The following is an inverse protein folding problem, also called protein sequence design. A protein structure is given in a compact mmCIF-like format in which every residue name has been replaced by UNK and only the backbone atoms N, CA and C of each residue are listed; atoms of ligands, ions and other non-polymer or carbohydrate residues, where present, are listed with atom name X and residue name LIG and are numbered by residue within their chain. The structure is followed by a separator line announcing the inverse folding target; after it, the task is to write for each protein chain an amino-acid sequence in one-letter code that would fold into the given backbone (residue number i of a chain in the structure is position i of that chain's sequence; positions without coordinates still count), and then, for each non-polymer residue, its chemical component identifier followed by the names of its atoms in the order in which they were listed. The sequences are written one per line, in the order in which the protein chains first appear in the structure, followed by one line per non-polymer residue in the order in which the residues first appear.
data_IF_461954041505
#
_entry.id   IF_461954041505
#
_cell.length_a   1.000
_cell.length_b   1.000
_cell.length_c   1.000
_cell.angle_alpha   90.00
_cell.angle_beta   90.00
_cell.angle_gamma   90.00
#
_symmetry.space_group_name_H-M   'P 1'
#
loop_
_entity.id
_entity.type
_entity.pdbx_description
1 polymer ?
#
# COMPACT_ATOMS: atom_id res chain seq x y z
N UNK A 1 -0.92 -7.93 18.84
CA UNK A 1 -0.25 -6.92 17.80
C UNK A 1 0.21 -5.58 18.17
N UNK A 2 1.30 -5.26 18.07
CA UNK A 2 1.71 -3.99 19.09
C UNK A 2 2.36 -2.91 17.46
N UNK A 3 2.06 -1.71 17.74
CA UNK A 3 2.50 -1.02 16.30
C UNK A 3 3.26 0.37 16.73
N UNK A 4 4.00 0.73 16.75
CA UNK A 4 4.14 2.44 16.67
C UNK A 4 3.41 3.22 16.98
N UNK A 5 3.13 4.16 18.00
CA UNK A 5 2.33 4.87 17.90
C UNK A 5 2.78 6.48 17.88
N UNK A 6 2.65 7.24 16.84
CA UNK A 6 3.35 8.78 16.36
C UNK A 6 3.23 9.61 18.01
N UNK A 7 1.77 9.60 18.32
CA UNK A 7 1.32 10.47 19.31
C UNK A 7 1.98 10.29 20.54
N UNK A 8 2.27 9.44 21.22
CA UNK A 8 3.19 8.70 22.37
C UNK A 8 4.52 8.40 22.11
N UNK A 9 5.09 8.10 20.84
CA UNK A 9 6.32 7.86 20.32
C UNK A 9 6.64 6.20 21.35
N UNK A 10 5.71 5.54 21.88
CA UNK A 10 5.40 4.39 22.16
C UNK A 10 5.22 2.68 21.23
N UNK A 11 5.54 2.16 21.62
CA UNK A 11 4.87 0.41 20.98
C UNK A 11 3.60 0.45 21.55
N UNK A 12 2.38 0.43 20.71
CA UNK A 12 1.35 0.08 21.55
C UNK A 12 0.52 -1.12 21.39
N UNK A 13 -0.49 -1.76 22.41
CA UNK A 13 -1.03 -2.62 21.94
C UNK A 13 -2.52 -2.79 21.15
N UNK A 14 -2.72 -3.18 19.91
CA UNK A 14 -3.91 -2.78 19.64
C UNK A 14 -4.79 -3.71 20.23
N UNK A 15 -6.34 -3.05 20.05
CA UNK A 15 -7.29 -3.82 20.98
C UNK A 15 -8.01 -5.01 19.72
N UNK A 16 -7.79 -6.14 19.60
CA UNK A 16 -8.72 -7.25 18.43
C UNK A 16 -10.07 -7.44 19.09
N UNK A 17 -10.05 -7.72 20.90
CA UNK A 17 -11.20 -8.59 21.19
C UNK A 17 -12.52 -8.58 20.79
N UNK A 18 -12.91 -7.05 19.72
CA UNK A 18 -14.14 -6.95 19.24
C UNK A 18 -13.93 -7.64 18.14
N UNK A 19 -12.80 -7.87 17.58
CA UNK A 19 -12.49 -8.55 16.42
C UNK A 19 -12.78 -7.13 15.17
N UNK A 20 -12.86 -6.12 15.09
CA UNK A 20 -13.29 -4.79 14.65
C UNK A 20 -12.23 -3.90 14.43
N UNK A 21 -11.67 -3.78 13.86
CA UNK A 21 -10.59 -2.68 13.90
C UNK A 21 -11.23 -1.44 12.55
N UNK A 22 -11.26 0.25 12.56
CA UNK A 22 -11.45 0.76 12.36
C UNK A 22 -10.56 1.41 11.57
N UNK A 23 -9.83 1.67 10.46
CA UNK A 23 -9.01 2.28 9.58
C UNK A 23 -9.19 3.19 9.33
N UNK A 24 -8.59 4.72 9.39
CA UNK A 24 -8.56 5.57 8.15
C UNK A 24 -7.29 6.25 7.86
N UNK A 25 -7.32 5.70 6.24
CA UNK A 25 -5.54 6.51 5.34
C UNK A 25 -6.45 7.65 5.00
N UNK A 26 -5.42 8.97 5.16
CA UNK A 26 -5.37 9.84 4.39
C UNK A 26 -5.16 9.75 3.05
N UNK A 27 -5.87 10.02 2.30
CA UNK A 27 -5.68 9.31 0.68
C UNK A 27 -5.03 10.77 -0.16
N UNK A 28 -4.99 10.48 -1.37
CA UNK A 28 -4.28 11.49 -2.19
C UNK A 28 -4.84 12.88 -2.79
N UNK A 29 -4.37 13.46 -2.85
CA UNK A 29 -4.49 14.59 -4.00
C UNK A 29 -4.94 14.23 -5.49
N UNK A 30 -5.65 13.96 -5.83
CA UNK A 30 -6.06 13.57 -7.78
C UNK A 30 -6.18 14.04 -8.89
N UNK A 31 -4.45 15.04 -8.39
CA UNK A 31 -4.24 15.98 -9.60
C UNK A 31 -3.11 15.04 -10.67
N UNK A 32 -2.48 14.36 -10.24
CA UNK A 32 -1.08 13.71 -11.13
C UNK A 32 -0.91 12.26 -10.37
N UNK A 33 -0.92 11.59 -11.25
CA UNK A 33 -0.50 9.94 -11.23
C UNK A 33 0.54 10.27 -9.50
N UNK A 34 0.49 8.74 -9.26
CA UNK A 34 0.93 8.38 -7.88
C UNK A 34 2.72 8.10 -7.84
N UNK A 35 3.32 8.10 -7.01
CA UNK A 35 4.75 8.21 -7.31
C UNK A 35 5.21 7.07 -6.13
N UNK A 36 6.22 6.56 -5.98
CA UNK A 36 6.33 5.56 -5.00
C UNK A 36 5.98 5.87 -4.03
N UNK A 37 6.40 6.49 -3.20
CA UNK A 37 6.09 7.37 -2.05
C UNK A 37 4.35 7.09 -1.60
N UNK A 38 3.75 7.13 -2.50
CA UNK A 38 1.70 7.06 -2.06
C UNK A 38 2.31 5.26 -1.99
N UNK A 39 2.78 4.59 -2.52
CA UNK A 39 2.47 3.69 -2.97
C UNK A 39 3.27 2.36 -1.91
N UNK A 40 4.08 3.04 -1.09
CA UNK A 40 4.88 2.49 -0.07
C UNK A 40 3.95 2.73 1.34
N UNK A 41 3.21 3.69 0.98
CA UNK A 41 2.46 3.91 2.31
C UNK A 41 1.20 2.82 2.73
N UNK A 42 0.92 2.97 0.87
CA UNK A 42 -0.84 2.40 0.77
C UNK A 42 -0.51 0.48 0.89
N UNK A 43 0.89 0.24 0.21
CA UNK A 43 1.45 -1.21 0.78
C UNK A 43 1.43 -1.43 2.10
N UNK A 44 1.80 -0.91 2.89
CA UNK A 44 2.28 -0.93 4.06
C UNK A 44 1.06 -1.71 5.14
N UNK A 45 -0.28 -0.41 4.77
CA UNK A 45 -1.88 -0.44 5.39
C UNK A 45 -1.89 -1.94 4.82
N UNK A 46 -2.22 -1.93 3.28
CA UNK A 46 -2.66 -3.49 2.88
C UNK A 46 -2.08 -4.33 3.43
N UNK A 47 -0.84 -4.43 3.39
CA UNK A 47 -0.36 -5.24 4.59
C UNK A 47 -0.43 -5.75 5.96
N UNK A 48 -0.75 -4.68 6.54
CA UNK A 48 -1.46 -4.72 7.69
C UNK A 48 -2.92 -5.44 8.02
N UNK A 49 -3.46 -4.97 7.15
CA UNK A 49 -4.88 -5.23 6.40
C UNK A 49 -5.30 -6.64 6.90
N UNK A 50 -4.19 -7.11 4.96
CA UNK A 50 -4.29 -8.44 5.17
C UNK A 50 -3.68 -9.58 6.05
N UNK A 51 -2.88 -8.99 6.88
CA UNK A 51 -2.49 -9.52 8.42
C UNK A 51 -3.52 -9.69 9.26
N UNK A 52 -4.42 -8.57 9.79
CA UNK A 52 -5.88 -8.65 10.43
C UNK A 52 -6.55 -9.58 10.47
N UNK A 53 -6.49 -9.50 8.96
CA UNK A 53 -7.98 -10.22 7.95
C UNK A 53 -7.80 -11.94 8.47
N UNK A 54 -6.03 -11.95 8.44
CA UNK A 54 -6.14 -13.51 8.33
C UNK A 54 -6.16 -14.05 9.81
N UNK A 55 -5.86 -13.02 10.99
CA UNK A 55 -6.09 -13.19 12.28
C UNK A 55 -7.56 -13.24 12.51
N UNK A 56 -8.88 -12.71 11.55
CA UNK A 56 -10.14 -13.17 11.72
C UNK A 56 -10.70 -11.99 12.45
N UNK A 57 -9.93 -10.89 11.99
CA UNK A 57 -10.18 -9.56 12.57
C UNK A 57 -10.73 -8.80 11.34
N UNK A 58 -12.09 -8.33 11.62
CA UNK A 58 -12.61 -7.62 10.77
C UNK A 58 -12.60 -5.96 10.25
N UNK A 59 -11.85 -6.04 8.87
CA UNK A 59 -11.44 -4.38 8.86
C UNK A 59 -12.11 -3.61 8.18
N UNK A 60 -12.39 -2.56 8.90
CA UNK A 60 -13.23 -1.44 8.21
C UNK A 60 -12.29 -0.27 8.04
N UNK A 61 -12.09 -0.30 6.70
CA UNK A 61 -10.71 0.36 5.96
C UNK A 61 -10.94 1.82 5.09
N UNK A 62 -11.24 2.58 5.56
CA UNK A 62 -11.54 4.14 4.79
C UNK A 62 -10.43 4.73 4.14
N UNK A 63 -10.64 5.32 3.15
CA UNK A 63 -9.34 5.83 2.11
C UNK A 63 -9.85 7.17 1.24
N UNK A 64 -9.78 8.21 1.77
CA UNK A 64 -10.42 9.68 0.53
C UNK A 64 -9.91 9.95 -0.18
N UNK A 65 -10.65 10.42 -1.44
CA UNK A 65 -9.67 11.03 -2.22
C UNK A 65 -10.14 12.67 -2.07
N UNK A 66 -8.85 13.59 -2.04
CA UNK A 66 -9.14 14.93 -2.41
C UNK A 66 -9.40 15.29 -4.37
N UNK A 67 -10.49 15.35 -3.99
CA UNK A 67 -10.92 15.67 -5.32
C UNK A 67 -11.20 16.89 -5.79
N UNK A 68 -10.81 17.87 -4.84
CA UNK A 68 -11.00 19.51 -5.07
C UNK A 68 -9.68 20.17 -4.11
N UNK A 69 -8.99 20.74 -4.96
CA UNK A 69 -7.92 21.68 -4.05
C UNK A 69 -6.90 22.30 -5.21
N UNK A 70 -6.37 23.53 -5.01
CA UNK A 70 -5.84 24.47 -5.45
C UNK A 70 -4.74 23.50 -6.79
N UNK A 71 -4.26 22.69 -6.19
CA UNK A 71 -3.24 21.87 -7.46
C UNK A 71 -4.10 21.24 -8.32
N UNK A 72 -5.47 21.16 -8.30
CA UNK A 72 -6.33 20.15 -9.11
C UNK A 72 -7.18 21.39 -9.85
N UNK A 73 -7.48 22.76 -9.47
CA UNK A 73 -7.97 23.99 -10.06
C UNK A 73 -6.23 23.90 -11.32
N UNK A 74 -5.51 24.53 -10.71
CA UNK A 74 -4.33 24.67 -11.29
C UNK A 74 -4.02 24.01 -12.44
N UNK A 75 -4.01 22.36 -12.00
CA UNK A 75 -3.87 21.50 -13.17
C UNK A 75 -4.96 21.31 -14.80
N UNK A 76 -6.05 21.84 -13.76
CA UNK A 76 -7.34 21.77 -14.64
C UNK A 76 -7.29 23.47 -16.15
N UNK A 77 -6.92 24.44 -15.00
CA UNK A 77 -6.26 25.51 -15.87
C UNK A 77 -5.24 25.33 -17.12
N UNK A 78 -4.08 24.90 -16.40
CA UNK A 78 -3.16 24.66 -17.32
C UNK A 78 -3.69 23.41 -19.01
N UNK A 79 -4.51 22.23 -18.31
CA UNK A 79 -4.77 21.58 -19.40
C UNK A 79 -6.10 21.78 -19.89
N UNK A 80 -6.31 22.91 -20.09
CA UNK A 80 -8.13 23.90 -20.48
C UNK A 80 -9.13 22.95 -20.16
N UNK A 81 -9.28 22.24 -19.25
CA UNK A 81 -10.16 21.47 -18.56
C UNK A 81 -10.93 21.72 -17.16
N UNK A 82 -12.05 21.33 -16.88
CA UNK A 82 -12.51 21.62 -15.22
C UNK A 82 -12.13 20.46 -14.62
N UNK A 83 -12.32 20.89 -13.06
CA UNK A 83 -11.63 19.98 -12.19
C UNK A 83 -11.84 18.45 -11.88
N UNK A 84 -13.21 18.28 -12.54
CA UNK A 84 -13.90 17.12 -11.85
C UNK A 84 -13.28 16.33 -13.51
N UNK A 85 -12.79 16.69 -14.69
CA UNK A 85 -12.39 15.72 -15.23
C UNK A 85 -10.92 15.58 -15.15
N UNK A 86 -10.26 16.51 -14.36
CA UNK A 86 -8.63 15.80 -13.94
C UNK A 86 -9.03 15.22 -12.63
N UNK A 87 -9.80 14.90 -11.48
CA UNK A 87 -10.27 14.09 -10.06
C UNK A 87 -10.50 12.60 -11.13
N UNK A 88 -11.45 12.69 -12.00
CA UNK A 88 -11.97 11.45 -12.37
C UNK A 88 -10.79 10.53 -13.11
N UNK A 89 -9.64 11.45 -14.30
CA UNK A 89 -8.53 11.05 -14.78
C UNK A 89 -7.73 10.37 -13.64
N UNK A 90 -7.38 11.08 -12.99
CA UNK A 90 -6.22 10.45 -11.67
C UNK A 90 -6.80 9.85 -10.98
N UNK A 91 -8.49 10.05 -10.72
CA UNK A 91 -8.83 8.78 -9.85
C UNK A 91 -9.09 7.00 -10.54
N UNK A 92 -8.91 6.90 -11.54
CA UNK A 92 -8.81 5.91 -12.63
C UNK A 92 -7.31 5.31 -12.50
N UNK A 93 -6.89 6.23 -12.98
CA UNK A 93 -5.25 5.82 -12.71
C UNK A 93 -4.96 5.48 -11.34
N UNK A 94 -4.96 6.15 -10.35
CA UNK A 94 -4.86 5.41 -8.81
C UNK A 94 -5.40 3.92 -8.91
N UNK A 95 -6.74 3.71 -9.43
CA UNK A 95 -7.09 2.13 -9.58
C UNK A 95 -6.65 1.50 -10.21
N UNK A 96 -6.34 1.85 -11.11
CA UNK A 96 -5.42 1.10 -12.13
C UNK A 96 -3.89 0.86 -11.84
N UNK A 97 -3.34 1.49 -10.73
CA UNK A 97 -2.00 1.21 -10.48
C UNK A 97 -2.16 0.40 -9.67
N UNK A 98 -3.07 0.36 -8.74
CA UNK A 98 -3.09 -0.47 -7.23
C UNK A 98 -4.06 -1.46 -7.21
N UNK A 99 -4.65 -1.96 -8.31
CA UNK A 99 -4.88 -3.04 -8.54
C UNK A 99 -3.81 -3.90 -9.28
N UNK A 100 -3.07 -3.06 -10.15
CA UNK A 100 -1.94 -4.26 -10.85
C UNK A 100 -0.98 -4.12 -9.26
N UNK A 101 -0.82 -3.22 -8.55
CA UNK A 101 -0.10 -3.55 -7.37
C UNK A 101 -0.64 -4.71 -6.25
N UNK A 102 -1.77 -5.42 -6.75
CA UNK A 102 -2.30 -6.19 -5.95
C UNK A 102 -2.86 -5.55 -4.81
N UNK A 103 -3.20 -4.66 -4.26
CA UNK A 103 -3.54 -3.82 -3.07
C UNK A 103 -5.03 -3.91 -3.52
N UNK A 104 -5.83 -4.70 -2.02
CA UNK A 104 -7.22 -4.53 -1.75
C UNK A 104 -7.72 -3.46 -1.58
N UNK A 105 -8.81 -3.36 -2.37
CA UNK A 105 -9.58 -2.26 -2.44
C UNK A 105 -10.45 -2.15 -1.09
N UNK A 106 -9.87 -0.20 -0.68
CA UNK A 106 -10.70 -0.02 0.43
C UNK A 106 -12.28 -0.23 0.96
N UNK A 107 -13.05 -0.34 2.03
CA UNK A 107 -14.45 -0.12 2.17
C UNK A 107 -14.92 0.32 1.75
N UNK A 108 -14.26 1.83 1.82
CA UNK A 108 -15.29 3.05 0.85
C UNK A 108 -13.69 3.93 0.62
N UNK A 109 -14.23 4.84 -0.37
CA UNK A 109 -12.84 5.85 -1.16
C UNK A 109 -14.09 7.26 -1.09
N UNK A 110 -14.57 7.71 0.12
CA UNK A 110 -15.31 9.14 0.29
C UNK A 110 -14.33 10.17 -0.72
N UNK A 111 -15.06 11.32 -1.40
CA UNK A 111 -14.67 12.28 -2.04
C UNK A 111 -15.12 13.33 -1.40
N UNK A 112 -14.03 14.46 -1.48
CA UNK A 112 -14.59 15.71 -0.36
C UNK A 112 -16.30 16.82 -1.41
N UNK A 113 -15.94 16.00 -2.79
CA UNK A 113 -17.31 17.31 -3.68
C UNK A 113 -18.42 16.49 -3.26
N UNK A 114 -18.85 15.31 -2.38
CA UNK A 114 -19.76 14.43 -1.83
C UNK A 114 -19.97 15.19 -0.42
N UNK A 115 -19.46 15.55 0.04
CA UNK A 115 -19.43 15.89 2.18
C UNK A 115 -19.04 17.14 2.10
N UNK A 116 -19.68 17.96 0.99
CA UNK A 116 -19.85 19.70 1.32
C UNK A 116 -20.59 19.96 2.23
N UNK A 117 -21.91 19.31 2.47
CA UNK A 117 -23.02 19.79 3.08
C UNK A 117 -22.46 18.78 4.61
N UNK A 118 -21.69 17.81 4.70
CA UNK A 118 -21.33 17.80 6.13
C UNK A 118 -20.28 18.27 6.52
N UNK A 119 -19.34 19.02 5.85
CA UNK A 119 -18.37 20.02 6.04
C UNK A 119 -18.79 21.30 6.24
N UNK A 120 -19.87 21.82 6.17
CA UNK A 120 -20.76 22.78 6.38
C UNK A 120 -20.52 22.99 7.74
N UNK A 121 -21.58 21.80 7.47
CA UNK A 121 -21.90 21.37 9.64
C UNK A 121 -20.98 21.04 10.53
N UNK A 122 -20.30 20.64 10.07
CA UNK A 122 -18.66 20.36 10.86
C UNK A 122 -18.34 21.58 11.28
N UNK A 123 -17.75 22.59 10.48
CA UNK A 123 -17.67 24.16 10.34
C UNK A 123 -18.63 24.62 11.79
N UNK A 124 -19.73 24.53 11.22
CA UNK A 124 -21.09 25.53 11.95
C UNK A 124 -20.74 24.98 13.51
N UNK A 125 -20.89 23.79 13.61
CA UNK A 125 -20.38 23.41 15.01
C UNK A 125 -19.33 23.55 15.77
N UNK A 126 -18.51 24.21 15.24
CA UNK A 126 -16.66 24.22 15.32
C UNK A 126 -17.02 25.98 15.90
N UNK A 127 -18.08 26.99 15.09
CA UNK A 127 -18.54 28.13 15.46
C UNK A 127 -19.02 28.05 16.63
N UNK A 128 -19.96 27.67 16.51
CA UNK A 128 -21.04 27.28 18.04
C UNK A 128 -20.30 27.09 19.22
N UNK A 129 -19.14 26.72 19.29
CA UNK A 129 -18.21 25.89 20.49
C UNK A 129 -17.00 26.93 20.35
N UNK A 130 -17.00 28.13 20.02
CA UNK A 130 -15.65 29.41 19.63
C UNK A 130 -14.50 28.69 19.56
N UNK A 131 -14.71 27.49 18.75
CA UNK A 131 -13.17 26.97 17.89
C UNK A 131 -12.66 27.46 16.38
N UNK A 132 -14.33 27.79 15.82
CA UNK A 132 -13.51 28.59 15.11
C UNK A 132 -14.17 30.08 14.65
N UNK A 133 -13.68 31.16 13.81
CA UNK A 133 -14.18 32.28 13.63
C UNK A 133 -14.43 32.81 12.16
N UNK A 134 -14.87 33.47 11.58
CA UNK A 134 -15.13 33.95 10.31
C UNK A 134 -14.14 35.14 10.37
N UNK A 135 -12.92 35.27 9.02
CA UNK A 135 -12.21 36.19 8.86
C UNK A 135 -12.31 36.58 7.62
N UNK A 136 -11.54 37.67 7.19
CA UNK A 136 -12.35 38.44 5.91
C UNK A 136 -11.95 37.17 4.73
N UNK A 137 -11.07 36.60 4.66
CA UNK A 137 -10.85 35.55 3.60
C UNK A 137 -11.36 34.09 3.92
N UNK A 138 -12.43 33.72 4.75
CA UNK A 138 -12.75 32.64 5.08
C UNK A 138 -13.22 32.70 6.65
N UNK A 139 -13.72 30.94 6.71
CA UNK A 139 -13.53 30.62 8.27
C UNK A 139 -12.22 30.07 8.77
N UNK A 140 -11.43 30.08 9.97
CA UNK A 140 -10.47 30.04 10.20
C UNK A 140 -10.42 29.39 11.70
N UNK A 141 -9.62 28.13 11.98
CA UNK A 141 -9.77 27.41 13.12
C UNK A 141 -8.91 28.20 14.26
N UNK A 142 -9.91 28.14 15.38
CA UNK A 142 -8.81 29.17 16.19
C UNK A 142 -7.52 27.96 16.95
N UNK A 143 -6.36 28.45 16.99
CA UNK A 143 -5.72 27.14 16.85
C UNK A 143 -5.55 27.18 18.78
N UNK A 144 -5.42 28.49 19.05
CA UNK A 144 -4.99 29.11 20.83
C UNK A 144 -6.27 28.13 21.33
N UNK A 145 -7.43 28.00 21.11
CA UNK A 145 -8.47 27.64 21.74
C UNK A 145 -8.60 26.20 21.82
N UNK A 146 -7.49 25.35 21.35
CA UNK A 146 -7.57 24.16 21.53
C UNK A 146 -5.75 23.74 22.17
N UNK A 147 -5.61 23.49 23.72
CA UNK A 147 -4.57 23.57 24.52
C UNK A 147 -3.77 22.24 23.85
N UNK A 148 -3.86 20.93 23.32
CA UNK A 148 -3.52 19.86 22.54
C UNK A 148 -2.46 20.14 21.54
N UNK A 149 -2.56 21.35 21.48
CA UNK A 149 -2.12 21.29 19.60
C UNK A 149 -0.73 21.45 19.56
N UNK A 150 -0.19 20.52 19.17
CA UNK A 150 1.56 19.84 18.46
C UNK A 150 1.73 18.95 19.45
N UNK A 151 0.64 18.27 20.17
CA UNK A 151 0.88 16.62 20.75
C UNK A 151 1.06 15.78 20.00
N UNK A 152 0.83 16.03 18.44
CA UNK A 152 1.50 14.88 17.32
C UNK A 152 2.72 15.12 16.89
N UNK A 153 2.89 16.35 16.42
CA UNK A 153 4.21 16.75 15.80
C UNK A 153 4.95 16.71 16.95
N UNK A 154 5.28 17.21 18.50
CA UNK A 154 6.01 17.31 19.17
C UNK A 154 6.50 18.58 18.79
N UNK A 155 5.92 19.52 18.28
CA UNK A 155 6.20 21.10 17.94
C UNK A 155 5.67 21.76 19.08
N UNK A 156 6.60 22.27 19.64
CA UNK A 156 5.99 23.87 20.13
C UNK A 156 5.70 25.12 20.17
N UNK A 157 4.88 25.77 20.73
CA UNK A 157 3.74 26.56 19.77
C UNK A 157 5.09 27.85 19.18
N UNK A 158 5.88 28.30 19.76
CA UNK A 158 6.80 28.77 19.08
C UNK A 158 8.18 28.42 18.15
N UNK A 159 8.27 27.42 18.31
CA UNK A 159 8.46 26.39 16.54
C UNK A 159 7.67 26.63 15.90
N UNK A 160 6.60 26.54 15.75
CA UNK A 160 5.36 26.55 14.71
C UNK A 160 5.56 27.55 13.77
N UNK A 161 5.66 28.59 14.75
CA UNK A 161 5.69 30.08 14.17
C UNK A 161 6.54 29.91 13.19
N UNK A 162 8.14 29.94 14.10
CA UNK A 162 9.27 30.15 13.24
C UNK A 162 9.66 29.07 11.79
N UNK A 163 9.15 27.94 12.28
CA UNK A 163 9.75 26.40 11.09
C UNK A 163 8.47 26.82 9.79
N UNK A 164 7.33 27.43 10.26
CA UNK A 164 6.18 26.83 8.78
C UNK A 164 6.54 28.00 8.04
N UNK A 165 6.40 27.52 6.50
CA UNK A 165 6.44 28.81 5.83
C UNK A 165 4.54 29.11 5.50
N UNK A 166 4.14 29.64 7.00
CA UNK A 166 3.18 30.67 7.23
C UNK A 166 3.12 31.93 6.20
N UNK A 167 2.26 31.94 4.80
CA UNK A 167 2.19 33.23 4.42
C UNK A 167 1.64 33.75 5.75
N UNK A 168 2.02 34.87 5.40
CA UNK A 168 1.72 36.14 7.12
C UNK A 168 0.15 36.70 6.15
N UNK A 169 -0.76 35.85 6.46
CA UNK A 169 -2.26 36.56 6.32
C UNK A 169 -2.37 37.31 7.62
N UNK A 170 -2.20 39.12 7.61
CA UNK A 170 -2.61 39.77 8.45
C UNK A 170 -3.95 39.86 9.56
N UNK A 171 -5.09 39.15 8.29
CA UNK A 171 -6.32 38.85 8.36
C UNK A 171 -6.97 37.42 9.36
N UNK A 172 -5.86 36.74 10.00
CA UNK A 172 -5.99 35.93 11.41
C UNK A 172 -5.77 36.55 12.44
N UNK A 173 -7.20 36.17 13.36
CA UNK A 173 -6.63 36.69 14.91
C UNK A 173 -5.11 35.92 15.81
N UNK A 174 -4.67 34.72 14.76
CA UNK A 174 -3.08 34.31 15.38
C UNK A 174 -2.56 33.69 14.20
N UNK A 175 -1.14 33.75 13.78
CA UNK A 175 -1.02 33.21 12.30
C UNK A 175 -0.60 31.70 12.53
N UNK A 176 -1.00 31.01 13.16
CA UNK A 176 -1.31 29.45 13.43
C UNK A 176 -2.73 28.66 12.82
N UNK A 177 -3.36 29.98 12.80
CA UNK A 177 -5.10 30.00 12.49
C UNK A 177 -4.88 28.92 11.02
N UNK A 178 -5.92 28.13 11.27
CA UNK A 178 -5.85 27.17 9.47
C UNK A 178 -7.23 27.45 8.90
N UNK A 179 -7.43 27.31 7.78
CA UNK A 179 -8.51 27.63 6.90
C UNK A 179 -9.55 26.16 6.96
N UNK A 180 -10.48 26.24 7.52
CA UNK A 180 -11.56 25.34 7.08
C UNK A 180 -12.33 25.75 5.77
N UNK A 181 -13.04 26.89 5.68
CA UNK A 181 -13.30 27.19 4.68
C UNK A 181 -12.76 28.34 3.46
N UNK A 182 -12.54 28.26 2.72
CA UNK A 182 -11.76 29.66 1.86
C UNK A 182 -12.70 30.22 1.24
N UNK A 183 -13.32 31.64 1.12
CA UNK A 183 -13.75 32.30 0.05
C UNK A 183 -13.41 32.35 -1.07
N UNK A 184 -14.23 32.01 -2.27
CA UNK A 184 -13.42 31.96 -3.37
C UNK A 184 -14.97 32.57 -4.43
N UNK A 185 -14.48 33.01 -5.27
CA UNK A 185 -15.12 33.48 -6.69
C UNK A 185 -15.17 32.63 -7.63
N UNK A 186 -14.07 31.83 -7.74
CA UNK A 186 -13.47 31.10 -9.06
C UNK A 186 -13.93 29.95 -8.73
N UNK A 187 -14.41 29.63 -9.65
CA UNK A 187 -15.55 27.89 -9.99
C UNK A 187 -14.49 26.86 -9.93
N UNK A 188 -14.69 25.47 -9.33
CA UNK A 188 -15.40 25.52 -8.25
C UNK A 188 -15.66 25.75 -7.02
N UNK A 189 -16.98 26.52 -6.90
CA UNK A 189 -17.15 26.81 -5.66
C UNK A 189 -18.83 26.44 -5.49
N UNK A 190 -19.15 26.15 -3.78
CA UNK A 190 -20.33 25.82 -3.08
C UNK A 190 -20.80 26.95 -2.07
N UNK A 191 -22.00 27.14 -2.45
CA UNK A 191 -22.82 28.44 -1.20
C UNK A 191 -22.34 27.25 -0.04
N UNK A 192 -22.26 28.58 1.38
CA UNK A 192 -22.51 28.27 2.51
C UNK A 192 -22.86 29.62 3.63
N UNK A 193 -23.34 29.28 4.57
CA UNK A 193 -23.96 30.47 5.58
C UNK A 193 -23.23 31.50 5.73
N UNK A 194 -21.71 31.40 5.21
CA UNK A 194 -20.89 32.28 5.56
C UNK A 194 -20.51 33.48 3.66
N UNK A 195 -20.59 32.37 2.96
CA UNK A 195 -19.90 32.90 1.35
C UNK A 195 -19.73 31.75 0.49
N UNK A 196 -19.91 31.82 -0.80
CA UNK A 196 -19.69 31.01 -1.48
C UNK A 196 -17.73 30.57 -1.32
N UNK A 197 -17.40 29.59 -1.60
CA UNK A 197 -16.05 29.09 -1.32
C UNK A 197 -15.62 27.36 -1.58
N UNK A 198 -14.57 27.30 -1.17
CA UNK A 198 -14.49 25.66 -0.73
C UNK A 198 -13.98 25.17 0.47
N UNK A 199 -13.81 23.71 1.00
CA UNK A 199 -13.50 23.59 2.01
C UNK A 199 -11.21 23.77 1.88
N UNK A 200 -10.84 24.00 3.46
CA UNK A 200 -9.96 24.05 3.52
C UNK A 200 -9.65 22.21 3.82
N UNK A 201 -7.76 22.42 3.28
CA UNK A 201 -7.63 20.78 2.98
C UNK A 201 -7.65 20.05 4.73
N UNK A 202 -7.47 20.47 5.40
CA UNK A 202 -7.26 20.04 6.74
C UNK A 202 -9.13 19.46 7.67
N UNK A 203 -10.12 19.95 6.76
CA UNK A 203 -11.40 19.48 7.21
C UNK A 203 -11.58 18.39 6.68
N UNK A 204 -11.27 18.09 5.53
CA UNK A 204 -12.02 17.05 4.23
C UNK A 204 -11.86 15.63 5.60
N UNK A 205 -10.47 15.27 5.57
CA UNK A 205 -10.23 13.83 6.94
C UNK A 205 -11.01 14.01 8.05
N UNK A 206 -10.77 15.16 8.35
CA UNK A 206 -11.74 15.14 10.14
C UNK A 206 -13.17 14.84 9.83
N UNK A 207 -14.13 15.02 8.44
CA UNK A 207 -15.15 15.35 8.53
C UNK A 207 -15.81 13.84 7.68
N UNK A 208 -15.12 13.14 7.13
CA UNK A 208 -14.96 12.16 5.72
C UNK A 208 -14.52 11.01 7.14
N UNK A 209 -13.24 10.87 7.93
CA UNK A 209 -13.04 9.64 8.81
C UNK A 209 -14.69 10.10 10.13
N UNK A 210 -14.68 11.02 10.98
CA UNK A 210 -15.95 10.55 11.46
C UNK A 210 -17.38 10.63 10.86
N UNK A 211 -17.70 10.64 10.23
CA UNK A 211 -18.66 10.27 9.26
C UNK A 211 -18.55 8.46 8.86
N UNK A 212 -17.73 8.06 8.39
CA UNK A 212 -17.45 6.80 8.32
C UNK A 212 -16.99 5.60 9.65
N UNK A 213 -16.62 6.32 10.54
CA UNK A 213 -16.02 4.98 11.23
C UNK A 213 -16.25 5.97 13.00
N UNK A 214 -17.02 7.22 12.89
CA UNK A 214 -17.27 7.80 14.00
C UNK A 214 -16.27 8.36 14.85
N UNK A 215 -16.63 9.86 16.06
CA UNK A 215 -15.65 10.19 16.63
C UNK A 215 -14.41 9.57 17.14
N UNK A 216 -14.04 8.59 17.32
CA UNK A 216 -13.51 8.07 17.84
C UNK A 216 -12.49 6.88 16.84
N UNK A 217 -12.01 6.77 16.55
CA UNK A 217 -11.21 5.72 14.99
C UNK A 217 -9.95 5.19 15.96
N UNK A 218 -9.65 3.23 15.59
CA UNK A 218 -8.34 2.56 15.97
C UNK A 218 -7.66 3.08 15.36
N UNK A 219 -7.11 3.30 14.30
CA UNK A 219 -6.00 3.87 13.73
C UNK A 219 -6.24 4.58 12.11
N UNK A 220 -5.27 5.85 12.81
CA UNK A 220 -5.46 6.85 11.81
C UNK A 220 -3.95 6.68 11.53
N UNK A 221 -3.67 6.97 9.75
CA UNK A 221 -2.43 6.93 9.61
C UNK A 221 -2.48 7.71 7.74
N UNK A 222 -1.13 7.73 7.20
CA UNK A 222 -0.55 8.48 6.42
C UNK A 222 1.08 8.55 6.42
N UNK A 223 1.56 9.07 5.31
CA UNK A 223 3.06 9.73 5.34
C UNK A 223 3.60 10.10 6.34
N UNK A 224 4.98 10.20 6.46
CA UNK A 224 5.11 11.13 7.88
C UNK A 224 5.09 12.57 7.56
N UNK A 225 5.08 12.91 6.42
CA UNK A 225 5.09 14.38 5.76
C UNK A 225 3.75 15.06 6.60
N UNK A 226 2.32 14.22 6.45
CA UNK A 226 1.22 14.56 6.96
C UNK A 226 0.99 14.72 8.35
N UNK A 227 2.04 14.32 9.03
CA UNK A 227 2.31 14.59 10.61
C UNK A 227 2.02 16.17 11.26
N UNK A 228 2.40 16.90 10.16
CA UNK A 228 2.28 18.02 10.40
C UNK A 228 2.50 18.86 8.84
N UNK A 229 1.54 20.12 8.74
CA UNK A 229 0.44 20.32 9.40
C UNK A 229 -1.28 19.67 9.64
N UNK A 230 -0.95 18.65 8.54
CA UNK A 230 -2.54 17.95 8.15
C UNK A 230 -3.20 17.21 9.65
N UNK A 231 -2.57 16.35 10.18
CA UNK A 231 -2.97 15.20 11.21
C UNK A 231 -2.99 16.37 12.27
N UNK A 232 -2.31 17.19 12.66
CA UNK A 232 -2.19 18.24 13.63
C UNK A 232 -3.41 18.91 14.08
N UNK A 233 -4.09 19.13 12.56
CA UNK A 233 -4.64 19.85 12.59
C UNK A 233 -6.30 19.15 12.54
N UNK A 234 -6.18 18.10 11.78
CA UNK A 234 -7.30 17.25 12.21
C UNK A 234 -7.47 16.72 13.37
N UNK A 235 -6.46 16.19 14.54
CA UNK A 235 -7.01 16.30 16.08
C UNK A 235 -7.49 17.33 16.36
N UNK A 236 -7.03 18.70 15.68
CA UNK A 236 -7.35 19.73 16.77
C UNK A 236 -8.89 20.21 16.23
N UNK A 237 -9.28 20.09 15.15
CA UNK A 237 -10.59 20.16 14.43
C UNK A 237 -11.22 18.87 15.26
N UNK A 238 -11.55 17.79 15.22
CA UNK A 238 -12.58 16.54 15.77
C UNK A 238 -12.27 16.68 17.36
N UNK A 239 -11.11 16.85 18.04
CA UNK A 239 -11.12 16.91 19.30
C UNK A 239 -11.63 18.19 20.01
N UNK A 240 -11.64 19.19 19.11
CA UNK A 240 -12.14 20.38 19.54
C UNK A 240 -13.73 20.28 19.19
N UNK A 241 -14.65 19.64 17.99
CA UNK A 241 -15.59 19.25 18.20
C UNK A 241 -16.59 17.88 18.82
N UNK A 242 -16.21 17.02 19.13
CA UNK A 242 -16.23 16.01 19.83
C UNK A 242 -15.94 15.86 21.33
N UNK A 243 -14.95 16.69 21.67
CA UNK A 243 -14.15 16.66 22.99
C UNK A 243 -13.92 15.15 23.90
N UNK A 244 -13.34 14.70 22.52
CA UNK A 244 -12.74 12.80 22.65
C UNK A 244 -11.76 12.47 22.20
N UNK A 245 -11.02 11.49 22.32
CA UNK A 245 -9.93 11.36 21.62
C UNK A 245 -10.10 10.86 19.87
N UNK A 246 -9.80 12.14 19.09
CA UNK A 246 -9.77 11.15 17.55
C UNK A 246 -9.60 9.81 17.25
N UNK A 247 -8.13 9.52 17.02
CA UNK A 247 -7.38 8.30 16.66
C UNK A 247 -6.98 7.56 18.04
N UNK A 248 -7.27 6.44 18.65
CA UNK A 248 -6.04 5.59 19.67
C UNK A 248 -4.72 5.37 18.95
N UNK A 249 -4.92 4.94 17.74
CA UNK A 249 -3.10 5.00 16.96
C UNK A 249 -3.13 6.21 15.84
N UNK A 250 -1.74 6.58 16.26
CA UNK A 250 -1.05 6.99 14.61
C UNK A 250 -0.24 6.41 14.22
N UNK A 251 -0.60 6.26 12.81
CA UNK A 251 0.58 5.30 12.28
C UNK A 251 1.02 6.28 10.81
N UNK A 252 2.58 6.38 11.11
CA UNK A 252 3.08 7.15 9.96
C UNK A 252 4.27 6.17 9.64
N UNK A 253 4.38 6.46 7.88
CA UNK A 253 4.86 5.37 6.92
C UNK A 253 6.35 6.56 6.60
N UNK A 254 7.68 6.02 6.93
CA UNK A 254 8.77 6.67 6.50
C UNK A 254 8.60 7.59 4.74
N UNK A 255 9.38 8.16 4.48
CA UNK A 255 9.59 8.76 3.34
C UNK A 255 9.98 7.72 2.46
N UNK A 256 9.95 8.27 0.90
CA UNK A 256 10.96 7.20 0.20
C UNK A 256 11.62 8.86 -0.23
N UNK A 257 13.40 8.46 -0.32
CA UNK A 257 13.98 9.02 -1.15
C UNK A 257 14.68 8.88 -2.12
N UNK A 258 15.83 9.26 -3.07
CA UNK A 258 16.03 8.74 -4.58
C UNK A 258 17.64 9.24 -4.22
N UNK A 259 18.83 7.94 -4.20
CA UNK A 259 19.73 8.05 -3.58
C UNK A 259 20.57 9.22 -3.25
N UNK A 260 19.21 8.47 -1.37
CA UNK A 260 19.38 10.02 -0.28
C UNK A 260 18.93 11.67 -0.54
N UNK A 261 18.61 11.87 -1.76
CA UNK A 261 17.87 12.78 -2.24
C UNK A 261 16.16 12.82 -1.65
N UNK A 262 15.76 13.83 -1.30
CA UNK A 262 13.76 13.90 -1.03
C UNK A 262 13.43 13.90 -2.49
N UNK A 263 12.77 12.90 -2.88
CA UNK A 263 12.03 12.74 -3.85
C UNK A 263 10.79 14.30 -3.83
N UNK A 264 10.93 15.11 -4.72
CA UNK A 264 10.04 16.41 -5.02
C UNK A 264 9.69 16.73 -6.23
N UNK A 265 8.33 16.93 -6.63
CA UNK A 265 8.23 17.85 -7.87
C UNK A 265 8.41 18.85 -8.61
N UNK A 266 8.80 19.81 -7.66
CA UNK A 266 9.63 20.81 -8.09
C UNK A 266 11.25 20.35 -8.96
N UNK A 267 11.73 19.51 -7.79
CA UNK A 267 13.27 18.84 -8.55
C UNK A 267 13.18 17.90 -9.84
N UNK A 268 11.78 17.65 -10.29
CA UNK A 268 11.72 16.60 -11.46
C UNK A 268 12.52 15.22 -10.91
N UNK A 269 12.77 14.91 -10.06
CA UNK A 269 12.64 13.29 -9.36
C UNK A 269 12.02 12.28 -9.15
N UNK A 270 10.27 12.30 -9.02
CA UNK A 270 9.81 11.95 -9.03
C UNK A 270 9.62 10.66 -9.66
N UNK A 271 9.39 9.83 -9.41
CA UNK A 271 9.10 8.03 -9.61
C UNK A 271 7.74 7.85 -9.77
N UNK A 272 7.23 7.59 -10.94
CA UNK A 272 5.82 7.17 -10.73
C UNK A 272 5.36 5.57 -10.66
N UNK A 273 4.41 5.43 -10.46
CA UNK A 273 4.08 3.95 -9.82
C UNK A 273 4.07 3.30 -11.64
N UNK A 274 3.02 3.65 -12.00
CA UNK A 274 2.93 3.75 -13.50
C UNK A 274 3.90 3.23 -14.19
N UNK A 275 5.37 3.91 -14.12
CA UNK A 275 6.25 3.76 -14.94
C UNK A 275 7.09 2.79 -14.30
N UNK A 276 7.32 2.39 -13.28
CA UNK A 276 7.56 1.27 -12.54
C UNK A 276 6.82 -0.15 -12.52
N UNK A 277 5.76 -0.24 -12.50
CA UNK A 277 5.04 -1.49 -13.09
C UNK A 277 5.40 -2.19 -14.19
N UNK A 278 6.01 -0.90 -14.59
CA UNK A 278 6.26 -1.39 -16.65
C UNK A 278 7.53 -1.72 -16.77
N UNK A 279 8.41 -1.31 -15.47
CA UNK A 279 9.62 -1.33 -15.24
C UNK A 279 10.01 -2.93 -14.57
N UNK A 280 9.83 -3.03 -13.64
CA UNK A 280 10.26 -3.98 -12.97
C UNK A 280 9.27 -5.13 -12.09
N UNK A 281 7.55 -4.50 -12.18
CA UNK A 281 6.80 -5.34 -11.89
C UNK A 281 6.36 -5.12 -10.73
N UNK A 282 4.94 -5.30 -10.65
CA UNK A 282 4.33 -5.18 -8.54
C UNK A 282 4.86 -5.67 -7.74
N UNK A 283 5.12 -7.21 -7.88
CA UNK A 283 5.76 -8.03 -6.80
C UNK A 283 7.48 -7.49 -6.43
N UNK A 284 7.75 -6.98 -7.29
CA UNK A 284 9.13 -6.21 -7.20
C UNK A 284 9.38 -4.78 -6.23
N UNK A 285 7.98 -4.26 -6.82
CA UNK A 285 7.69 -2.92 -6.19
C UNK A 285 7.20 -3.23 -4.28
N UNK A 286 6.62 -4.11 -4.51
CA UNK A 286 5.97 -4.70 -3.20
C UNK A 286 7.09 -4.65 -2.23
N UNK A 287 8.07 -6.09 -2.74
CA UNK A 287 9.57 -6.30 -1.86
C UNK A 287 10.00 -5.21 -1.75
N UNK A 288 10.70 -4.38 -2.42
CA UNK A 288 11.00 -2.91 -2.27
C UNK A 288 10.28 -2.21 -1.33
N UNK A 289 8.99 -1.72 -1.39
CA UNK A 289 8.50 -1.03 -0.12
C UNK A 289 8.83 -1.36 1.27
N UNK A 290 8.29 -3.07 1.62
CA UNK A 290 8.51 -3.95 2.80
C UNK A 290 9.98 -4.13 3.01
N UNK A 291 11.16 -3.90 2.18
CA UNK A 291 12.37 -3.91 2.48
C UNK A 291 13.00 -3.54 3.42
N UNK A 292 12.53 -2.19 4.43
CA UNK A 292 13.24 -1.59 5.75
C UNK A 292 11.72 -1.57 6.29
N UNK A 293 12.02 -1.13 7.86
CA UNK A 293 10.97 -0.80 8.52
C UNK A 293 10.26 0.14 8.35
N UNK A 294 8.71 0.09 8.44
CA UNK A 294 7.94 0.98 7.56
C UNK A 294 8.40 2.63 8.14
N UNK A 295 8.35 2.77 9.57
CA UNK A 295 8.67 4.25 10.09
C UNK A 295 9.85 4.71 9.97
N UNK A 296 11.16 4.20 8.83
CA UNK A 296 12.28 4.51 8.57
C UNK A 296 12.00 5.31 7.15
N UNK A 297 12.91 5.95 6.84
CA UNK A 297 12.92 5.68 5.50
C UNK A 297 13.68 5.00 4.56
N UNK A 298 12.93 4.92 3.24
CA UNK A 298 13.53 4.00 2.34
C UNK A 298 14.66 4.83 0.85
N UNK A 299 15.52 4.42 1.03
CA UNK A 299 16.30 5.02 -0.21
C UNK A 299 16.06 4.28 -1.87
N UNK A 300 15.56 4.78 -2.72
CA UNK A 300 15.60 3.97 -4.13
C UNK A 300 16.74 4.04 -4.75
N UNK A 301 17.29 2.77 -4.95
CA UNK A 301 18.89 2.92 -5.24
C UNK A 301 18.37 1.65 -6.37
N UNK A 302 19.08 1.51 -7.36
CA UNK A 302 19.34 0.25 -8.07
C UNK A 302 19.69 -0.88 -7.82
N UNK A 303 20.73 -0.67 -6.76
CA UNK A 303 21.01 -2.10 -6.18
C UNK A 303 19.96 -2.92 -4.94
N UNK A 304 18.90 -1.96 -4.51
CA UNK A 304 18.03 -2.24 -3.82
C UNK A 304 16.59 -2.67 -4.76
N UNK A 305 16.22 -2.18 -5.67
CA UNK A 305 15.45 -2.50 -6.69
C UNK A 305 16.09 -4.04 -7.34
N UNK A 306 17.49 -3.93 -7.65
CA UNK A 306 17.76 -5.40 -8.16
C UNK A 306 17.84 -6.62 -6.88
N UNK A 307 18.18 -6.41 -5.76
CA UNK A 307 17.97 -7.03 -5.01
C UNK A 307 16.09 -7.68 -4.84
N UNK A 308 15.79 -6.88 -4.83
CA UNK A 308 13.81 -7.23 -4.87
C UNK A 308 13.86 -8.02 -6.14
N UNK A 309 14.26 -7.79 -7.25
CA UNK A 309 14.13 -8.79 -8.19
C UNK A 309 14.87 -10.22 -8.12
N UNK A 310 15.99 -10.18 -7.19
CA UNK A 310 16.30 -11.36 -7.03
C UNK A 310 15.59 -12.13 -6.34
N UNK A 311 15.06 -11.39 -5.04
CA UNK A 311 13.98 -11.87 -3.78
C UNK A 311 12.72 -12.43 -4.87
N UNK A 312 11.98 -11.93 -5.20
CA UNK A 312 10.55 -12.21 -6.25
C UNK A 312 11.36 -13.36 -7.25
N UNK A 313 12.48 -13.66 -7.96
CA UNK A 313 12.89 -14.78 -8.67
C UNK A 313 12.66 -16.15 -8.12
N UNK A 314 13.69 -15.89 -6.66
CA UNK A 314 13.62 -17.15 -5.74
C UNK A 314 11.54 -17.15 -5.30
N UNK A 315 11.17 -16.58 -4.72
CA UNK A 315 9.81 -17.05 -4.63
C UNK A 315 9.31 -17.70 -5.59
N UNK A 316 8.95 -17.00 -6.61
CA UNK A 316 8.29 -17.30 -8.08
C UNK A 316 9.34 -18.85 -8.66
N UNK A 317 10.18 -19.16 -8.49
CA UNK A 317 10.58 -20.27 -8.94
C UNK A 317 10.01 -21.51 -7.86
N UNK A 318 10.40 -21.41 -6.26
CA UNK A 318 9.74 -22.31 -5.34
C UNK A 318 7.81 -22.47 -5.77
N UNK A 319 7.03 -21.04 -5.92
CA UNK A 319 5.90 -21.52 -6.44
C UNK A 319 5.86 -22.09 -7.05
N UNK A 320 5.97 -21.56 -8.90
CA UNK A 320 5.76 -22.60 -9.82
C UNK A 320 6.32 -24.61 -9.46
N UNK A 321 7.53 -24.51 -8.83
CA UNK A 321 8.48 -25.34 -8.53
C UNK A 321 7.12 -26.74 -7.56
N UNK A 322 6.50 -26.31 -6.84
CA UNK A 322 5.29 -26.68 -5.86
C UNK A 322 4.42 -26.72 -6.34
N UNK A 323 3.56 -25.41 -7.08
CA UNK A 323 2.55 -25.93 -7.88
C UNK A 323 2.83 -27.10 -9.22
N UNK A 324 3.69 -27.17 -9.75
CA UNK A 324 3.73 -28.21 -10.86
C UNK A 324 3.87 -29.79 -10.20
N UNK A 325 4.74 -29.44 -9.48
CA UNK A 325 4.78 -31.11 -8.37
C UNK A 325 3.41 -31.53 -7.41
N UNK A 326 2.65 -30.31 -7.09
CA UNK A 326 1.26 -30.88 -6.33
C UNK A 326 0.12 -31.33 -7.70
N UNK A 327 0.57 -30.48 -8.84
CA UNK A 327 -0.56 -31.15 -9.93
C UNK A 327 -0.11 -32.21 -10.84
N UNK A 328 1.25 -33.20 -10.67
CA UNK A 328 1.77 -33.99 -11.15
C UNK A 328 1.94 -34.94 -10.37
N UNK A 329 1.04 -34.83 -9.04
CA UNK A 329 1.49 -35.85 -7.88
C UNK A 329 1.45 -37.71 -8.12
N UNK A 330 1.10 -37.71 -9.56
CA UNK A 330 1.32 -39.39 -9.73
C UNK A 330 2.04 -40.01 -9.87
N UNK A 331 3.47 -38.95 -10.13
CA UNK A 331 4.72 -39.26 -10.49
C UNK A 331 5.28 -39.52 -9.16
N UNK A 332 5.02 -39.74 -7.90
CA UNK A 332 5.10 -39.11 -6.14
C UNK A 332 4.63 -40.44 -6.03
N UNK A 333 5.47 -41.86 -5.50
CA UNK A 333 5.14 -42.70 -4.09
C UNK A 333 5.03 -41.77 -3.14
N UNK A 334 3.90 -42.78 -1.83
CA UNK A 334 3.70 -42.61 -0.77
C UNK A 334 4.88 -42.93 0.19
N UNK A 335 6.02 -41.81 0.26
CA UNK A 335 6.58 -41.82 1.26
C UNK A 335 6.64 -41.47 2.93
N UNK A 336 5.96 -42.41 3.80
CA UNK A 336 5.19 -41.63 4.95
C UNK A 336 5.90 -40.78 5.87
N UNK A 337 7.42 -41.06 5.92
CA UNK A 337 8.08 -40.78 7.48
C UNK A 337 8.80 -39.70 7.40
N UNK A 338 9.49 -39.45 6.26
CA UNK A 338 10.97 -38.75 6.10
C UNK A 338 10.58 -37.09 6.42
N UNK A 339 9.19 -36.90 6.08
CA UNK A 339 8.83 -35.38 5.60
C UNK A 339 8.20 -34.63 6.56
N UNK A 340 7.46 -35.12 7.94
CA UNK A 340 6.64 -34.52 8.98
C UNK A 340 7.95 -33.66 9.28
N UNK A 341 8.98 -33.67 9.84
CA UNK A 341 9.91 -32.80 10.88
C UNK A 341 10.13 -32.06 9.88
N UNK A 342 10.40 -31.54 8.73
CA UNK A 342 10.30 -30.54 7.53
C UNK A 342 9.11 -29.69 7.85
N UNK A 343 8.08 -30.28 7.43
CA UNK A 343 7.14 -29.95 7.90
C UNK A 343 6.54 -29.01 8.95
N UNK A 344 7.21 -29.37 10.07
CA UNK A 344 7.26 -28.91 10.98
C UNK A 344 7.79 -27.78 11.28
N UNK A 345 8.96 -27.92 10.54
CA UNK A 345 10.30 -26.82 10.64
C UNK A 345 9.91 -25.62 9.46
N UNK A 346 9.10 -26.33 8.81
CA UNK A 346 8.61 -25.05 7.62
C UNK A 346 7.56 -24.23 8.11
N UNK A 347 6.72 -24.79 8.86
CA UNK A 347 5.74 -24.66 10.00
C UNK A 347 6.11 -23.45 10.81
N UNK A 348 6.98 -23.66 11.70
CA UNK A 348 7.45 -22.73 12.45
C UNK A 348 8.00 -21.50 11.86
N UNK A 349 9.05 -21.56 10.30
CA UNK A 349 8.82 -20.10 9.68
C UNK A 349 7.41 -19.45 9.81
N UNK A 350 6.52 -19.95 9.52
CA UNK A 350 4.99 -19.19 9.58
C UNK A 350 5.05 -18.47 10.73
N UNK A 351 5.09 -19.17 11.72
CA UNK A 351 5.18 -18.80 13.32
C UNK A 351 6.01 -17.41 13.28
N UNK A 352 7.26 -17.50 13.28
CA UNK A 352 8.10 -16.70 13.51
C UNK A 352 7.98 -15.35 12.39
N UNK A 353 8.08 -15.37 11.18
CA UNK A 353 7.35 -14.50 10.47
C UNK A 353 5.98 -13.57 10.94
N UNK A 354 4.92 -14.55 11.94
CA UNK A 354 3.73 -13.75 12.13
C UNK A 354 4.66 -12.70 13.38
N UNK A 355 5.67 -13.94 14.08
CA UNK A 355 6.22 -12.86 15.35
C UNK A 355 6.81 -11.72 14.57
N UNK A 356 7.18 -11.46 13.81
CA UNK A 356 7.68 -10.19 13.81
C UNK A 356 6.91 -9.50 12.76
N UNK A 357 5.94 -10.08 12.38
CA UNK A 357 5.03 -9.01 12.17
C UNK A 357 3.64 -8.60 13.13
N UNK A 358 3.60 -9.15 14.30
CA UNK A 358 3.22 -8.64 15.97
C UNK A 358 3.77 -7.68 16.18
N UNK A 359 5.24 -7.54 16.07
CA UNK A 359 6.33 -6.88 16.30
C UNK A 359 6.30 -5.41 15.32
N UNK A 360 5.24 -4.92 15.05
CA UNK A 360 5.43 -3.73 15.22
C UNK A 360 5.63 -3.71 13.81
N UNK A 361 4.85 -4.34 12.87
CA UNK A 361 5.46 -4.86 11.70
C UNK A 361 6.41 -4.75 10.86
N UNK A 362 7.70 -5.74 11.56
CA UNK A 362 9.08 -5.68 11.36
C UNK A 362 9.27 -6.42 10.13
N UNK A 363 8.87 -5.70 9.01
CA UNK A 363 9.10 -5.96 7.47
C UNK A 363 10.14 -7.04 7.02
N UNK A 364 11.67 -6.05 7.13
CA UNK A 364 12.55 -6.76 6.98
C UNK A 364 13.46 -8.02 7.84
N UNK A 365 12.86 -8.14 8.59
CA UNK A 365 12.80 -9.78 9.75
C UNK A 365 12.02 -10.73 8.78
N UNK A 366 10.75 -10.22 8.92
CA UNK A 366 9.57 -11.01 8.04
C UNK A 366 10.10 -11.79 6.77
N UNK A 367 10.64 -10.04 5.62
CA UNK A 367 10.90 -11.15 5.00
C UNK A 367 12.14 -11.64 4.92
N UNK A 368 12.99 -11.57 5.96
CA UNK A 368 14.08 -12.71 6.22
C UNK A 368 13.80 -14.20 6.45
N UNK A 369 13.20 -14.46 7.37
CA UNK A 369 12.37 -15.67 7.52
C UNK A 369 11.55 -16.27 6.53
N UNK A 370 10.70 -15.44 5.65
CA UNK A 370 10.36 -16.08 4.34
C UNK A 370 11.45 -16.70 3.61
N UNK A 371 12.12 -15.30 3.17
CA UNK A 371 13.28 -15.95 1.97
C UNK A 371 14.08 -17.45 2.72
N UNK A 372 14.31 -17.52 4.19
CA UNK A 372 14.69 -18.58 4.74
C UNK A 372 13.60 -20.17 4.53
N UNK A 373 12.40 -19.80 4.53
CA UNK A 373 11.76 -20.59 4.25
C UNK A 373 11.14 -21.25 2.54
N UNK A 374 11.64 -20.47 1.78
CA UNK A 374 12.01 -20.77 0.60
C UNK A 374 13.03 -21.13 0.31
N UNK A 375 14.56 -21.24 1.13
CA UNK A 375 15.80 -21.45 0.77
C UNK A 375 15.65 -23.13 0.91
N UNK A 376 14.90 -23.25 2.24
CA UNK A 376 14.72 -24.37 2.71
C UNK A 376 13.90 -25.44 1.83
N UNK A 377 12.84 -24.80 1.44
CA UNK A 377 12.04 -25.68 -0.04
C UNK A 377 13.02 -25.67 -1.46
N UNK A 378 13.57 -25.19 -1.59
CA UNK A 378 14.28 -24.89 -3.16
C UNK A 378 15.73 -26.30 -2.72
N UNK A 379 16.01 -26.16 -1.85
CA UNK A 379 17.33 -27.19 -1.06
C UNK A 379 16.46 -28.33 -1.34
N UNK A 380 15.39 -28.37 -0.78
CA UNK A 380 14.91 -29.62 -0.57
C UNK A 380 14.31 -30.35 -1.90
N UNK A 381 13.82 -29.90 -2.94
CA UNK A 381 13.11 -29.76 -4.21
C UNK A 381 14.48 -30.09 -4.95
N UNK A 382 15.06 -29.80 -5.11
CA UNK A 382 16.56 -29.63 -5.53
C UNK A 382 17.28 -31.20 -5.91
N UNK A 383 16.76 -32.11 -4.44
CA UNK A 383 16.87 -33.65 -4.53
C UNK A 383 15.74 -34.74 -4.80
N UNK A 384 16.43 -34.97 -5.55
CA UNK A 384 15.80 -36.29 -6.54
C UNK A 384 15.10 -37.30 -5.93
N UNK A 385 14.34 -36.77 -4.52
CA UNK A 385 13.90 -37.81 -3.70
C UNK A 385 12.39 -37.77 -4.03
N UNK A 386 11.49 -38.77 -3.84
CA UNK A 386 10.20 -39.17 -3.68
C UNK A 386 9.32 -38.26 -2.76
N UNK A 387 8.51 -37.56 -3.07
CA UNK A 387 7.91 -36.48 -2.30
C UNK A 387 6.50 -36.89 -1.59
N UNK A 388 5.97 -37.12 -0.95
CA UNK A 388 4.81 -37.16 -0.61
C UNK A 388 3.44 -36.02 -0.81
N UNK A 389 2.07 -36.27 -1.46
CA UNK A 389 1.53 -35.32 -2.30
C UNK A 389 0.54 -34.69 -1.01
N UNK A 390 0.71 -34.79 0.22
CA UNK A 390 0.33 -33.99 1.65
C UNK A 390 1.30 -33.34 1.95
N UNK A 391 2.55 -33.47 2.03
CA UNK A 391 3.58 -32.35 2.18
C UNK A 391 3.61 -31.50 1.11
N UNK A 392 3.41 -32.10 0.21
CA UNK A 392 3.68 -30.66 -0.85
C UNK A 392 1.76 -29.88 -1.14
N UNK A 393 1.37 -30.30 -0.94
CA UNK A 393 0.11 -28.90 -0.31
C UNK A 393 0.08 -28.78 0.49
N UNK A 394 0.23 -29.51 1.84
CA UNK A 394 0.48 -28.77 2.98
C UNK A 394 1.74 -27.04 2.69
N UNK A 395 2.84 -27.56 2.27
CA UNK A 395 3.95 -26.64 2.05
C UNK A 395 3.56 -25.29 1.12
N UNK A 396 2.72 -26.17 0.18
CA UNK A 396 2.36 -24.76 -0.93
C UNK A 396 1.32 -23.89 -0.31
N UNK A 397 0.17 -24.92 0.50
CA UNK A 397 -0.14 -24.08 1.34
C UNK A 397 0.18 -22.90 1.96
N UNK A 398 1.20 -23.47 2.94
CA UNK A 398 2.21 -22.22 3.66
C UNK A 398 2.76 -21.16 2.86
N UNK A 399 2.94 -21.27 1.63
CA UNK A 399 3.72 -20.32 0.96
C UNK A 399 2.60 -19.33 0.54
N UNK A 400 1.44 -19.85 -0.05
CA UNK A 400 0.31 -19.23 -0.72
C UNK A 400 0.23 -18.15 0.58
N UNK A 401 -0.34 -18.80 1.81
CA UNK A 401 -0.14 -17.77 3.42
C UNK A 401 0.94 -16.73 3.43
N UNK A 402 2.28 -16.67 3.14
CA UNK A 402 2.92 -15.95 2.83
C UNK A 402 2.91 -14.93 1.81
N UNK A 403 2.66 -15.36 0.71
CA UNK A 403 2.20 -14.68 -0.47
C UNK A 403 1.24 -13.34 -0.22
N UNK A 404 0.07 -14.20 0.50
CA UNK A 404 -1.32 -13.37 0.43
C UNK A 404 -0.82 -12.37 1.61
N UNK A 405 -0.21 -12.60 2.91
CA UNK A 405 -0.27 -11.43 3.68
C UNK A 405 0.73 -10.43 2.91
N UNK A 406 1.56 -10.01 2.18
CA UNK A 406 2.64 -9.31 1.88
C UNK A 406 2.16 -9.02 0.18
N UNK A 407 1.17 -9.68 0.11
CA UNK A 407 0.51 -9.32 -1.04
C UNK A 407 1.01 -9.35 -2.34
N UNK A 408 1.88 -10.74 -2.50
CA UNK A 408 2.49 -11.24 -3.43
C UNK A 408 1.48 -11.97 -4.59
N UNK A 409 1.11 -11.79 -5.54
CA UNK A 409 0.57 -12.78 -6.96
C UNK A 409 1.61 -13.45 -8.07
N UNK A 410 1.04 -14.50 -8.57
CA UNK A 410 1.94 -14.19 -9.69
C UNK A 410 0.22 -14.80 -10.55
N UNK A 411 1.07 -14.21 -12.12
CA UNK A 411 0.43 -14.05 -13.47
C UNK A 411 -0.08 -15.72 -13.70
N UNK A 412 -1.56 -15.86 -13.08
CA UNK A 412 -2.00 -16.87 -14.03
C UNK A 412 -2.48 -17.05 -15.71
N UNK A 413 -2.43 -17.52 -16.04
CA UNK A 413 -2.65 -18.33 -17.42
C UNK A 413 -4.18 -18.63 -17.44
N UNK A 414 -5.07 -18.43 -18.29
CA UNK A 414 -6.49 -19.23 -18.39
C UNK A 414 -6.23 -20.57 -18.86
N UNK A 415 -7.39 -21.48 -18.05
CA UNK A 415 -7.27 -22.94 -18.30
C UNK A 415 -6.96 -23.47 -19.54
N UNK A 416 -7.47 -22.38 -20.99
CA UNK A 416 -7.24 -22.96 -22.03
C UNK A 416 -5.57 -22.51 -22.80
N UNK A 417 -5.21 -21.28 -22.40
CA UNK A 417 -3.52 -20.86 -22.26
C UNK A 417 -2.98 -22.17 -21.50
N UNK A 418 -3.19 -22.45 -20.29
CA UNK A 418 -2.20 -23.54 -19.63
C UNK A 418 -2.58 -24.63 -20.45
N UNK A 419 -3.99 -25.59 -21.15
CA UNK A 419 -4.08 -26.34 -22.08
C UNK A 419 -3.19 -26.97 -23.16
N UNK A 420 -3.39 -25.49 -23.73
CA UNK A 420 -1.74 -25.40 -24.95
C UNK A 420 -0.68 -24.97 -24.65
N UNK A 421 -0.80 -24.56 -23.22
CA UNK A 421 1.42 -24.98 -23.10
C UNK A 421 1.67 -26.11 -22.68
N UNK A 422 1.02 -26.74 -21.80
CA UNK A 422 1.20 -28.10 -21.87
C UNK A 422 1.02 -29.32 -23.10
N UNK A 423 0.04 -29.16 -23.95
CA UNK A 423 0.29 -29.91 -24.93
C UNK A 423 1.49 -29.28 -26.30
N UNK A 424 1.86 -28.28 -26.29
CA UNK A 424 3.46 -27.44 -26.47
C UNK A 424 4.70 -28.64 -25.85
N UNK A 425 4.55 -28.31 -24.14
CA UNK A 425 5.65 -28.93 -23.68
C UNK A 425 5.83 -30.45 -23.79
N UNK A 426 4.58 -31.34 -24.09
CA UNK A 426 4.90 -32.80 -24.08
C UNK A 426 5.33 -32.96 -25.86
N UNK A 427 4.34 -32.32 -26.75
CA UNK A 427 5.48 -32.29 -27.93
C UNK A 427 7.10 -31.80 -28.42
N UNK A 428 7.54 -30.90 -27.68
CA UNK A 428 8.71 -30.71 -27.41
C UNK A 428 9.69 -31.61 -27.00
N UNK A 429 9.29 -32.29 -25.69
CA UNK A 429 9.85 -33.29 -24.94
C UNK A 429 10.30 -34.28 -26.05
N UNK A 430 8.96 -35.18 -26.60
CA UNK A 430 8.61 -36.10 -27.86
C UNK A 430 9.77 -35.76 -28.94
N UNK A 431 9.95 -34.73 -29.14
CA UNK A 431 11.11 -33.86 -30.21
C UNK A 431 12.55 -34.04 -29.42
N UNK A 432 12.99 -33.99 -28.11
CA UNK A 432 13.90 -33.61 -28.08
C UNK A 432 14.76 -35.05 -27.34
N UNK A 433 13.50 -36.33 -26.97
CA UNK A 433 14.01 -37.74 -26.90
C UNK A 433 13.97 -38.31 -28.68
N UNK A 434 13.63 -38.13 -29.18
CA UNK A 434 14.23 -37.90 -30.81
C UNK A 434 15.51 -37.91 -31.34
N UNK A 435 15.85 -36.61 -29.75
CA UNK A 435 17.21 -36.09 -30.78
C UNK A 435 17.09 -34.92 -31.62
N UNK A 436 15.60 -34.73 -31.81
CA UNK A 436 15.10 -33.19 -32.89
C UNK A 436 15.24 -32.23 -32.48
N UNK A 437 16.33 -31.47 -32.21
CA UNK A 437 16.29 -30.52 -30.99
C UNK A 437 16.15 -29.12 -31.49
N UNK A 438 16.22 -29.11 -33.51
CA UNK A 438 15.51 -27.71 -34.41
C UNK A 438 13.91 -27.93 -33.78
N UNK A 439 13.17 -29.01 -34.19
CA UNK A 439 12.10 -28.46 -33.70
C UNK A 439 11.90 -28.18 -31.94
N UNK A 440 12.34 -29.10 -31.10
CA UNK A 440 12.16 -28.51 -29.98
C UNK A 440 12.52 -27.18 -29.84
N UNK A 441 13.21 -26.58 -30.18
CA UNK A 441 13.61 -25.12 -30.26
C UNK A 441 12.77 -24.32 -30.51
N UNK A 442 12.36 -24.37 -31.47
CA UNK A 442 11.00 -23.89 -32.31
C UNK A 442 9.76 -23.76 -31.63
N UNK A 443 9.45 -25.00 -30.44
CA UNK A 443 8.31 -24.89 -30.01
C UNK A 443 8.97 -24.28 -28.46
N UNK A 444 10.10 -24.42 -27.74
CA UNK A 444 10.11 -23.30 -26.75
C UNK A 444 10.32 -21.54 -27.33
N UNK A 445 10.63 -20.88 -28.34
CA UNK A 445 10.56 -19.79 -28.97
C UNK A 445 9.37 -19.34 -29.16
N UNK A 446 8.27 -20.10 -29.49
CA UNK A 446 6.74 -20.24 -29.79
C UNK A 446 6.07 -19.84 -28.67
N UNK A 447 6.06 -21.16 -27.56
CA UNK A 447 5.91 -20.71 -26.61
C UNK A 447 6.37 -19.50 -25.60
N UNK A 448 7.70 -18.90 -25.75
CA UNK A 448 8.33 -17.69 -25.09
C UNK A 448 7.43 -16.37 -25.90
N UNK A 449 7.42 -16.14 -27.11
CA UNK A 449 6.76 -15.29 -27.58
C UNK A 449 5.35 -15.08 -27.85
N UNK A 450 4.23 -16.56 -27.86
CA UNK A 450 3.17 -16.20 -27.61
C UNK A 450 2.53 -16.26 -26.13
N UNK A 451 3.00 -16.86 -25.30
CA UNK A 451 2.53 -16.91 -23.80
C UNK A 451 3.39 -16.08 -22.96
N UNK A 452 4.62 -15.81 -23.54
CA UNK A 452 5.71 -14.60 -22.23
C UNK A 452 5.92 -15.83 -21.27
N UNK A 453 6.24 -16.95 -21.51
CA UNK A 453 7.01 -18.09 -20.36
C UNK A 453 8.01 -18.55 -20.94
N UNK A 454 8.57 -18.86 -19.88
CA UNK A 454 10.55 -19.16 -19.76
C UNK A 454 10.03 -20.94 -18.95
N UNK A 455 11.22 -21.93 -20.31
CA UNK A 455 11.13 -23.71 -19.98
C UNK A 455 12.00 -23.82 -18.81
N UNK A 456 11.77 -23.86 -18.12
CA UNK A 456 12.77 -24.75 -16.72
C UNK A 456 13.12 -26.72 -17.36
N UNK A 457 14.09 -26.96 -17.95
CA UNK A 457 14.12 -28.44 -17.62
C UNK A 457 15.07 -29.06 -16.81
N UNK A 458 14.21 -29.58 -16.05
CA UNK A 458 14.71 -31.00 -14.63
C UNK A 458 15.09 -32.25 -15.69
N UNK A 459 15.49 -32.77 -14.82
CA UNK A 459 15.43 -34.51 -14.83
C UNK A 459 14.35 -35.36 -15.00
N UNK A 460 13.65 -35.33 -15.83
CA UNK A 460 12.52 -35.92 -16.38
C UNK A 460 11.45 -35.12 -16.41
N UNK A 461 11.46 -34.01 -15.88
CA UNK A 461 9.88 -33.24 -16.81
C UNK A 461 10.53 -31.86 -17.01
N UNK A 462 9.73 -31.23 -17.61
CA UNK A 462 9.95 -29.89 -17.87
C UNK A 462 8.71 -28.75 -16.99
N UNK A 463 9.23 -28.01 -16.51
CA UNK A 463 8.86 -26.50 -15.95
C UNK A 463 8.52 -25.59 -16.34
N UNK A 464 7.30 -25.16 -16.30
CA UNK A 464 7.13 -23.51 -17.23
C UNK A 464 7.08 -22.48 -15.99
N UNK A 465 7.67 -21.08 -16.01
CA UNK A 465 6.92 -19.69 -15.56
C UNK A 465 6.52 -18.48 -16.31
N UNK A 466 6.09 -17.90 -15.85
CA UNK A 466 5.81 -16.53 -16.58
C UNK A 466 6.90 -15.84 -16.32
N UNK A 467 7.39 -15.24 -17.77
CA UNK A 467 8.88 -14.13 -17.51
C UNK A 467 8.27 -13.01 -16.85
N UNK A 468 9.13 -12.83 -15.98
CA UNK A 468 9.05 -11.66 -15.39
C UNK A 468 9.20 -10.44 -16.49
N UNK A 469 8.52 -9.31 -16.54
CA UNK A 469 8.31 -8.32 -17.45
C UNK A 469 9.53 -8.13 -18.00
N UNK A 470 10.04 -8.75 -19.25
CA UNK A 470 11.53 -8.61 -19.55
C UNK A 470 11.37 -7.68 -20.86
N UNK A 471 12.16 -6.45 -20.23
CA UNK A 471 12.88 -5.95 -20.32
C UNK A 471 13.24 -5.92 -22.24
N UNK A 472 12.17 -5.35 -23.30
CA UNK A 472 12.34 -4.84 -24.58
C UNK A 472 13.66 -4.06 -24.18
N UNK A 473 14.87 -4.47 -24.82
CA UNK A 473 15.81 -3.63 -25.22
C UNK A 473 15.44 -2.83 -26.49
#
# INVERSE_FOLDING_TARGET
MKLSNTLTNQLEEINTVDKVIKIYLCGVTVYDDCHIGHARTIIVFDVLRRYLEIQGVKVIFIQNFTDIDDKIIARANIEHTDAEYISRVYIESYFRDFDSLNVLRATSYPRVTEHIPDIIDFISKLIEKNKAYLGLNGIYFRVRSYLGYGKLSKKDQDSIISGARIEVDENKDDPRDFALWKFSSVKPTWASPWGNGRPGWHIECSVMASKYLGANIDIHGGGQDLVFPHHENEIAQSEGLFETEFSKLWMHVGMVTINSEKMSKSIGNTIKVSELLREVGPNVIRLFCLSSHYTKPLDYTKDIIDESKRKWSQISNAYYELEYRTRNSFIYENSDSIQQPLLEELTNYLTLFEEHLNNDLNFANALTVFLKFITRINNFLSIDTPVNIEFLTKTFSLLKKFMFIIGLKVSQVSKQEFEEIEENIYKRNMFRSEKNYLESDKIRLKLADRFNIELIDHKGFTLWKKRSIDFQK
#
